data_IF_944917949919
#
_entry.id   IF_944917949919
#
_cell.length_a   1.000
_cell.length_b   1.000
_cell.length_c   1.000
_cell.angle_alpha   90.00
_cell.angle_beta   90.00
_cell.angle_gamma   90.00
#
_symmetry.space_group_name_H-M   'P 1'
#
loop_
_entity.id
_entity.type
_entity.pdbx_description
1 polymer ?
#
# COMPACT_ATOMS: atom_id res chain seq x y z
N UNK A 1 11.63 -11.66 7.55
CA UNK A 1 11.55 -10.10 7.78
C UNK A 1 11.20 -9.41 9.27
N UNK A 2 12.32 -8.89 9.86
CA UNK A 2 11.83 -8.16 10.94
C UNK A 2 10.42 -8.07 11.09
N UNK A 3 10.22 -8.75 12.33
CA UNK A 3 8.43 -8.52 12.46
C UNK A 3 8.26 -6.99 12.45
N UNK A 4 7.09 -6.24 11.57
CA UNK A 4 7.21 -4.81 12.00
C UNK A 4 5.81 -4.51 10.80
N UNK A 5 5.46 -2.97 11.52
CA UNK A 5 3.86 -3.12 10.57
C UNK A 5 4.70 -2.14 9.22
N UNK A 6 4.34 -2.36 7.86
CA UNK A 6 4.31 -1.71 6.88
C UNK A 6 3.60 -0.15 6.65
N UNK A 7 4.15 0.66 6.02
CA UNK A 7 3.15 1.93 5.48
C UNK A 7 2.78 1.62 4.19
N UNK A 8 1.62 1.65 3.32
CA UNK A 8 1.41 1.14 2.16
C UNK A 8 1.18 2.33 1.41
N UNK A 9 1.24 2.80 0.28
CA UNK A 9 0.17 3.49 -0.54
C UNK A 9 0.48 3.33 -1.88
N UNK A 10 -0.90 3.77 -2.92
CA UNK A 10 -0.58 3.46 -4.11
C UNK A 10 0.12 4.56 -5.17
N UNK A 11 1.00 4.14 -5.37
CA UNK A 11 2.10 4.96 -6.40
C UNK A 11 1.40 5.75 -7.40
N UNK A 12 0.01 5.98 -7.87
CA UNK A 12 -0.15 6.70 -8.40
C UNK A 12 -0.54 8.10 -7.76
N UNK A 13 -1.17 7.66 -6.03
CA UNK A 13 -1.19 8.84 -5.36
C UNK A 13 -0.01 9.72 -4.41
N UNK A 14 0.97 8.78 -4.52
CA UNK A 14 2.38 9.55 -4.55
C UNK A 14 2.60 10.38 -6.00
N UNK A 15 2.14 10.43 -6.75
CA UNK A 15 2.45 10.82 -8.09
C UNK A 15 1.94 12.20 -7.84
N UNK A 16 0.52 12.10 -7.69
CA UNK A 16 -0.29 13.01 -7.24
C UNK A 16 -0.20 13.81 -6.70
N UNK A 17 0.25 13.15 -5.24
CA UNK A 17 0.82 14.26 -4.05
C UNK A 17 1.90 15.19 -4.61
N UNK A 18 2.79 14.76 -5.78
CA UNK A 18 3.92 15.31 -5.77
C UNK A 18 3.46 16.74 -6.90
N UNK A 19 2.41 16.47 -7.82
CA UNK A 19 1.70 17.40 -8.18
C UNK A 19 1.34 18.30 -7.76
N UNK A 20 0.54 17.90 -6.64
CA UNK A 20 -0.32 18.44 -6.14
C UNK A 20 0.50 19.68 -5.23
N UNK A 21 1.45 19.06 -4.83
CA UNK A 21 2.18 19.72 -4.00
C UNK A 21 3.15 20.96 -4.65
N UNK A 22 3.72 20.65 -5.71
CA UNK A 22 4.31 21.74 -6.88
C UNK A 22 3.44 22.77 -6.96
N UNK A 23 2.30 22.29 -7.26
CA UNK A 23 0.97 23.69 -8.66
C UNK A 23 0.87 24.23 -7.53
N UNK A 24 0.30 24.05 -6.31
CA UNK A 24 -0.24 24.35 -4.76
C UNK A 24 0.74 25.55 -4.57
N UNK A 25 0.94 26.95 -5.14
CA UNK A 25 1.61 28.13 -4.16
C UNK A 25 1.71 28.15 -2.77
N UNK A 26 0.50 27.56 -1.67
CA UNK A 26 0.59 27.74 -0.39
C UNK A 26 1.14 26.17 0.33
N UNK A 27 1.87 25.29 -0.84
CA UNK A 27 2.32 23.66 -0.17
C UNK A 27 3.63 24.11 0.45
N UNK A 28 3.85 23.92 1.73
CA UNK A 28 5.01 24.02 2.60
C UNK A 28 5.54 22.66 2.98
N UNK A 29 6.78 22.98 3.65
CA UNK A 29 6.93 21.36 4.50
C UNK A 29 7.41 20.21 3.70
N UNK A 30 6.55 19.41 5.12
CA UNK A 30 6.57 17.69 4.55
C UNK A 30 5.20 17.08 4.55
N UNK A 31 5.08 16.44 3.78
CA UNK A 31 3.69 15.59 3.38
C UNK A 31 3.75 13.92 4.00
N UNK A 32 3.04 13.56 4.90
CA UNK A 32 3.35 12.15 4.96
C UNK A 32 2.06 11.28 3.89
N UNK A 33 2.29 10.43 2.82
CA UNK A 33 1.65 10.17 1.62
C UNK A 33 1.45 8.79 1.87
N UNK A 34 0.96 8.68 3.12
CA UNK A 34 -0.03 7.24 3.76
C UNK A 34 -0.99 6.90 3.34
N UNK A 35 -1.52 5.85 2.67
CA UNK A 35 -3.22 5.54 3.01
C UNK A 35 -3.37 4.38 4.51
N UNK A 36 -2.46 3.32 4.58
CA UNK A 36 -2.82 2.32 5.68
C UNK A 36 -1.40 2.25 6.28
N UNK A 37 -1.61 1.84 7.32
CA UNK A 37 -0.27 0.65 7.89
C UNK A 37 -0.96 -0.67 8.59
N UNK A 38 -0.08 -1.71 8.11
CA UNK A 38 -0.38 -3.24 8.43
C UNK A 38 0.80 -3.87 8.46
N UNK A 39 0.53 -5.40 9.04
CA UNK A 39 1.78 -6.31 9.19
C UNK A 39 1.76 -6.37 7.38
N UNK A 40 2.95 -7.15 7.19
CA UNK A 40 2.97 -7.90 5.70
C UNK A 40 1.98 -9.12 5.41
N UNK A 41 1.89 -9.86 6.92
CA UNK A 41 1.01 -10.91 6.85
C UNK A 41 -0.42 -10.63 6.27
N UNK A 42 -1.25 -9.39 7.04
CA UNK A 42 -2.38 -8.75 6.26
C UNK A 42 -2.68 -8.47 5.20
N UNK A 43 -1.22 -8.13 4.73
CA UNK A 43 -1.25 -7.33 3.46
C UNK A 43 -1.77 -8.92 2.45
N UNK A 44 -0.95 -9.87 2.69
CA UNK A 44 -1.16 -11.58 1.76
C UNK A 44 -2.28 -12.13 2.15
N UNK A 45 -3.12 -11.31 3.67
CA UNK A 45 -4.41 -12.06 3.30
C UNK A 45 -5.43 -11.78 2.45
N UNK A 46 -5.27 -10.10 2.25
CA UNK A 46 -6.16 -9.32 1.03
C UNK A 46 -5.80 -10.05 0.11
N UNK A 47 -4.77 -10.67 -0.23
CA UNK A 47 -4.37 -11.34 -1.16
C UNK A 47 -4.97 -12.24 -1.70
N UNK A 48 -4.62 -13.14 -0.62
CA UNK A 48 -5.24 -14.60 -1.16
C UNK A 48 -6.86 -14.57 -0.98
N UNK A 49 -7.66 -13.24 -0.60
CA UNK A 49 -8.89 -13.58 -0.86
C UNK A 49 -9.31 -12.96 -2.26
N UNK A 50 -8.45 -12.08 -2.94
CA UNK A 50 -8.73 -11.39 -4.18
C UNK A 50 -8.56 -12.43 -5.23
N UNK A 51 -7.37 -13.32 -4.50
CA UNK A 51 -6.76 -14.36 -5.79
C UNK A 51 -6.67 -15.70 -5.32
N UNK A 52 -7.53 -17.01 -4.85
CA UNK A 52 -7.21 -17.62 -4.31
C UNK A 52 -7.07 -18.98 -5.12
N UNK A 53 -6.49 -18.65 -6.08
CA UNK A 53 -5.47 -19.50 -6.99
C UNK A 53 -4.00 -19.48 -7.01
N UNK A 54 -3.60 -18.05 -6.23
CA UNK A 54 -2.39 -17.94 -5.76
C UNK A 54 -1.89 -18.59 -5.07
N UNK A 55 -0.69 -19.13 -4.71
CA UNK A 55 -0.57 -19.64 -3.69
C UNK A 55 0.54 -19.18 -3.14
N UNK A 56 0.12 -18.19 -2.54
CA UNK A 56 0.33 -17.18 -1.35
C UNK A 56 0.78 -17.56 -0.16
N UNK A 57 2.14 -17.61 0.18
CA UNK A 57 2.27 -18.41 1.80
C UNK A 57 1.68 -17.82 2.84
N UNK A 58 1.09 -18.29 3.84
CA UNK A 58 0.55 -17.88 4.85
C UNK A 58 1.27 -17.01 5.51
N UNK A 59 0.88 -16.27 6.44
CA UNK A 59 1.79 -15.49 7.56
C UNK A 59 1.47 -16.00 8.58
N UNK A 60 2.71 -15.78 9.57
CA UNK A 60 2.61 -16.14 10.73
C UNK A 60 2.86 -15.10 11.60
N UNK A 61 1.50 -14.98 12.97
CA UNK A 61 1.60 -14.26 14.12
C UNK A 61 3.00 -13.80 15.09
N UNK A 62 3.72 -14.76 14.17
CA UNK A 62 5.35 -14.57 15.25
C UNK A 62 6.01 -13.39 14.65
N UNK A 63 5.61 -12.98 13.31
CA UNK A 63 6.22 -11.70 12.73
C UNK A 63 5.64 -10.44 13.21
N UNK A 64 4.67 -10.77 14.30
CA UNK A 64 4.14 -9.45 14.79
C UNK A 64 5.47 -9.06 15.98
N UNK A 65 6.59 -9.20 16.13
CA UNK A 65 7.63 -9.16 17.54
C UNK A 65 7.83 -8.28 17.05
N UNK A 66 7.59 -6.87 16.39
CA UNK A 66 8.37 -5.58 16.44
C UNK A 66 6.93 -4.87 16.28
N UNK A 67 7.07 -3.63 15.31
CA UNK A 67 6.51 -2.53 15.66
C UNK A 67 5.19 -2.45 15.24
N UNK A 68 4.53 -2.33 16.29
CA UNK A 68 2.46 -2.87 15.84
C UNK A 68 2.06 -1.66 14.76
N UNK A 69 1.35 -1.98 14.14
CA UNK A 69 0.51 -0.70 12.55
C UNK A 69 -0.11 0.67 14.00
N UNK A 70 0.49 1.73 13.39
CA UNK A 70 0.31 2.63 14.20
C UNK A 70 -0.39 3.78 12.72
N UNK A 71 -1.45 5.08 13.17
CA UNK A 71 -1.73 5.59 12.63
C UNK A 71 -0.89 6.82 12.06
N UNK A 72 -0.70 6.77 10.66
CA UNK A 72 0.14 7.90 9.84
C UNK A 72 -0.65 9.18 9.49
N UNK A 73 -0.93 10.39 10.08
CA UNK A 73 -2.08 11.47 9.86
C UNK A 73 -1.29 11.71 8.25
N UNK A 74 -2.54 11.55 7.35
CA UNK A 74 -2.19 12.02 6.16
C UNK A 74 -2.80 13.42 6.00
N UNK A 75 -3.71 13.61 6.59
CA UNK A 75 -4.38 15.09 6.40
C UNK A 75 -3.73 16.23 5.97
N UNK A 76 -2.73 16.58 6.31
CA UNK A 76 -2.11 17.38 4.82
C UNK A 76 -2.00 17.16 3.78
N UNK A 77 -2.06 15.77 3.50
CA UNK A 77 -1.96 15.11 1.69
C UNK A 77 -2.98 15.45 1.02
N UNK A 78 -3.92 15.04 2.13
CA UNK A 78 -5.79 15.50 1.51
C UNK A 78 -6.02 16.61 1.68
N UNK A 79 -5.53 17.49 1.95
CA UNK A 79 -5.71 19.37 2.14
C UNK A 79 -5.32 19.97 0.65
N UNK A 80 -3.54 18.78 0.26
CA UNK A 80 -3.56 19.03 -1.37
C UNK A 80 -4.92 18.78 -2.44
N UNK A 81 -5.39 18.10 -1.61
CA UNK A 81 -6.28 17.60 -3.02
C UNK A 81 -6.22 16.14 -3.08
N UNK A 82 -5.21 15.05 -2.09
CA UNK A 82 -5.21 13.84 -2.70
C UNK A 82 -5.80 12.93 -2.14
N UNK A 83 -5.87 12.58 -2.74
CA UNK A 83 -7.06 10.81 -2.66
C UNK A 83 -6.79 9.47 -2.79
N UNK A 84 -6.72 9.20 -1.17
CA UNK A 84 -6.02 7.95 -1.54
C UNK A 84 -6.97 6.33 -2.15
N UNK A 85 -6.11 6.10 -2.89
CA UNK A 85 -6.59 4.66 -3.53
C UNK A 85 -6.77 3.41 -1.88
N UNK A 86 -7.74 3.01 -2.36
CA UNK A 86 -7.88 1.51 -0.67
C UNK A 86 -7.18 0.60 -1.86
N UNK A 87 -6.31 -0.02 -0.33
CA UNK A 87 -5.16 -0.70 -0.71
C UNK A 87 -5.12 -2.15 -1.10
N UNK A 88 -6.97 -2.80 -1.26
CA UNK A 88 -7.34 -4.05 -2.18
C UNK A 88 -6.96 -3.75 -3.21
N UNK A 89 -7.10 -2.09 -3.73
CA UNK A 89 -7.60 -1.69 -5.41
C UNK A 89 -6.05 -2.05 -5.89
N UNK A 90 -4.88 -1.17 -4.64
CA UNK A 90 -3.62 -1.16 -4.88
C UNK A 90 -3.36 -2.32 -5.42
N UNK A 91 -3.01 -3.30 -4.30
CA UNK A 91 -2.64 -4.77 -4.46
C UNK A 91 -3.13 -5.01 -5.90
N UNK A 92 -4.89 -5.26 -6.04
CA UNK A 92 -5.48 -6.19 -6.94
C UNK A 92 -4.79 -5.49 -8.44
N UNK A 93 -4.36 -4.15 -8.48
CA UNK A 93 -3.56 -3.41 -9.15
C UNK A 93 -1.99 -4.15 -10.13
N UNK A 94 -1.48 -4.30 -8.61
CA UNK A 94 -0.13 -4.78 -8.85
C UNK A 94 -0.09 -6.16 -9.41
N UNK A 95 -0.82 -6.95 -8.67
CA UNK A 95 -1.36 -8.23 -9.44
C UNK A 95 -1.78 -8.30 -10.76
N UNK A 96 -2.21 -7.78 -10.98
CA UNK A 96 -3.21 -7.60 -12.21
C UNK A 96 -1.53 -6.84 -13.48
N UNK A 97 -1.04 -6.34 -13.07
CA UNK A 97 0.31 -5.57 -13.93
C UNK A 97 1.33 -6.56 -13.76
N UNK A 98 1.40 -7.73 -12.89
CA UNK A 98 2.46 -8.61 -13.15
C UNK A 98 2.20 -9.78 -13.93
N UNK A 99 0.35 -9.98 -14.15
CA UNK A 99 0.17 -10.65 -14.79
C UNK A 99 0.68 -10.53 -16.13
N UNK A 100 0.60 -9.22 -16.86
CA UNK A 100 0.25 -8.53 -18.22
C UNK A 100 1.57 -8.66 -18.72
N UNK A 101 2.56 -8.40 -17.02
CA UNK A 101 4.28 -8.45 -17.25
C UNK A 101 4.92 -9.89 -17.41
N UNK A 102 4.49 -10.77 -17.46
CA UNK A 102 4.59 -12.69 -17.11
C UNK A 102 5.69 -12.28 -16.23
N UNK A 103 5.30 -11.65 -15.04
CA UNK A 103 6.54 -11.63 -13.42
C UNK A 103 5.91 -12.51 -12.54
N UNK A 104 4.36 -12.87 -12.76
CA UNK A 104 4.04 -14.36 -11.99
C UNK A 104 3.17 -15.08 -12.36
N UNK A 105 3.25 -16.16 -12.42
CA UNK A 105 2.48 -17.23 -12.95
C UNK A 105 0.94 -17.95 -12.32
N UNK A 106 -0.21 -17.46 -13.20
CA UNK A 106 -1.43 -18.32 -12.60
C UNK A 106 -0.99 -19.71 -13.13
N UNK A 107 -0.86 -20.78 -11.85
CA UNK A 107 -0.88 -22.50 -12.47
C UNK A 107 -2.31 -22.61 -12.55
N UNK A 108 -3.26 -22.85 -13.73
CA UNK A 108 -3.75 -23.87 -13.87
C UNK A 108 -4.30 -25.17 -12.93
#
# INVERSE_FOLDING_TARGET
>A
MPGGAFLYVDVRDVADAHILAFENPSATDRYCVVAKTLYAFEALDILRHLYPTLNIPEGSEENTSGTPPYQVSNEKAKSLGVSFIPLQQSLKDTVESFKERNLISFTL
#
